data_IF_309689419544
#
_entry.id   IF_309689419544
#
_cell.length_a   1.000
_cell.length_b   1.000
_cell.length_c   1.000
_cell.angle_alpha   90.00
_cell.angle_beta   90.00
_cell.angle_gamma   90.00
#
_symmetry.space_group_name_H-M   'P 1'
#
loop_
_entity.id
_entity.type
_entity.pdbx_description
1 polymer ?
#
# COMPACT_ATOMS: atom_id res chain seq x y z
N UNK A 1 -16.40 -14.92 -23.34
CA UNK A 1 -16.91 -13.71 -22.86
C UNK A 1 -16.06 -12.57 -22.41
N UNK A 2 -16.70 -11.16 -22.69
CA UNK A 2 -16.14 -10.02 -22.44
C UNK A 2 -16.30 -9.92 -20.85
N UNK A 3 -15.96 -10.24 -19.72
CA UNK A 3 -15.82 -9.74 -18.74
C UNK A 3 -15.83 -8.29 -18.58
N UNK A 4 -17.43 -7.55 -17.54
CA UNK A 4 -17.74 -5.97 -17.23
C UNK A 4 -16.28 -6.21 -16.58
N UNK A 5 -14.97 -5.30 -17.52
CA UNK A 5 -14.30 -4.86 -16.89
C UNK A 5 -14.55 -3.34 -16.32
N UNK A 6 -15.15 -3.28 -14.98
CA UNK A 6 -15.48 -2.38 -14.24
C UNK A 6 -13.94 -1.38 -13.82
N UNK A 7 -14.30 -0.02 -14.44
CA UNK A 7 -12.74 0.69 -13.23
C UNK A 7 -12.81 0.47 -12.00
N UNK A 8 -11.57 0.05 -11.39
CA UNK A 8 -12.05 0.20 -10.13
C UNK A 8 -12.16 1.56 -9.19
N UNK A 9 -13.01 1.92 -8.46
CA UNK A 9 -13.46 2.89 -7.64
C UNK A 9 -12.30 3.13 -6.94
N UNK A 10 -11.37 2.58 -6.38
CA UNK A 10 -10.38 2.50 -5.25
C UNK A 10 -9.14 2.96 -6.10
N UNK A 11 -8.05 3.92 -5.63
CA UNK A 11 -6.31 3.65 -6.29
C UNK A 11 -5.69 2.11 -5.70
N UNK A 12 -6.52 1.81 -4.51
CA UNK A 12 -5.66 0.59 -4.04
C UNK A 12 -6.13 -1.00 -4.79
N UNK A 13 -7.14 -0.65 -5.91
CA UNK A 13 -7.66 -1.56 -6.61
C UNK A 13 -6.99 -1.66 -7.58
N UNK A 14 -6.33 -0.84 -8.30
CA UNK A 14 -5.61 -1.13 -9.88
C UNK A 14 -4.57 -1.71 -9.32
N UNK A 15 -4.42 -2.49 -10.56
CA UNK A 15 -3.24 -3.92 -11.28
C UNK A 15 -2.03 -2.98 -10.56
N UNK A 16 -1.99 -1.96 -10.72
CA UNK A 16 -0.17 -1.12 -10.75
C UNK A 16 -0.17 -2.09 -9.41
N UNK A 17 -1.20 -0.82 -7.75
CA UNK A 17 -0.76 -1.21 -6.64
C UNK A 17 -0.78 -2.00 -6.38
N UNK A 18 -1.80 -2.88 -6.43
CA UNK A 18 -1.97 -4.55 -5.83
C UNK A 18 -0.56 -4.88 -6.05
N UNK A 19 0.10 -4.86 -7.59
CA UNK A 19 1.82 -5.73 -7.58
C UNK A 19 2.55 -5.02 -6.57
N UNK A 20 2.55 -3.41 -6.47
CA UNK A 20 3.99 -3.06 -5.49
C UNK A 20 3.63 -3.20 -3.90
N UNK A 21 2.37 -3.96 -3.47
CA UNK A 21 2.11 -3.69 -2.23
C UNK A 21 1.99 -5.45 -2.09
N UNK A 22 2.28 -6.52 -3.05
CA UNK A 22 1.84 -7.93 -2.71
C UNK A 22 2.84 -8.81 -1.53
N UNK A 23 3.67 -8.16 -1.60
CA UNK A 23 4.82 -8.88 -1.05
C UNK A 23 4.56 -8.55 0.81
N UNK A 24 3.74 -7.39 0.99
CA UNK A 24 3.79 -6.75 2.28
C UNK A 24 2.71 -7.87 3.35
N UNK A 25 2.94 -8.27 4.06
CA UNK A 25 1.58 -8.72 4.63
C UNK A 25 0.76 -8.89 5.17
N UNK A 26 -0.86 -9.19 4.80
CA UNK A 26 -1.69 -8.80 5.33
C UNK A 26 -1.99 -8.03 7.14
N UNK A 27 -1.00 -8.75 8.38
CA UNK A 27 -0.58 -8.43 8.97
C UNK A 27 -0.03 -7.13 9.60
N UNK A 28 0.72 -6.96 8.82
CA UNK A 28 1.87 -5.22 8.57
C UNK A 28 0.71 -4.19 8.02
N UNK A 29 -0.88 -4.66 7.41
CA UNK A 29 -1.63 -3.47 6.79
C UNK A 29 -3.04 -3.91 7.55
N UNK A 30 -4.15 -4.56 7.40
CA UNK A 30 -5.04 -4.82 8.16
C UNK A 30 -4.76 -4.81 9.39
N UNK A 31 -3.70 -5.75 9.53
CA UNK A 31 -4.03 -6.09 11.32
C UNK A 31 -2.81 -4.80 12.38
N UNK A 32 -2.08 -3.96 11.43
CA UNK A 32 -1.41 -3.09 12.37
C UNK A 32 -2.34 -1.40 12.42
N UNK A 33 -2.39 -1.98 13.62
CA UNK A 33 -3.74 -0.34 14.03
C UNK A 33 -3.20 1.00 13.60
N UNK A 34 -1.71 1.72 13.43
CA UNK A 34 -1.37 2.46 12.86
C UNK A 34 -1.61 2.63 11.30
N UNK A 35 -1.47 1.33 10.35
CA UNK A 35 -1.70 1.46 9.21
C UNK A 35 -3.25 1.66 8.83
N UNK A 36 -3.95 0.40 9.36
CA UNK A 36 -4.89 -0.05 9.12
C UNK A 36 -5.89 -0.85 7.65
N UNK A 37 -5.41 0.32 6.81
CA UNK A 37 -5.61 0.06 5.53
C UNK A 37 -4.61 0.67 4.14
N UNK A 38 -4.42 -0.18 2.88
CA UNK A 38 -4.02 0.76 2.07
C UNK A 38 -4.25 2.12 1.81
N UNK A 39 -5.27 2.06 2.01
CA UNK A 39 -6.17 4.01 1.62
C UNK A 39 -5.04 4.60 2.49
N UNK A 40 -4.41 4.45 3.30
CA UNK A 40 -3.95 5.60 4.39
C UNK A 40 -2.06 5.32 3.78
N UNK A 41 -2.27 5.89 2.52
CA UNK A 41 -0.96 5.74 1.84
C UNK A 41 0.57 6.52 2.90
N UNK A 42 -0.08 7.37 3.37
CA UNK A 42 1.00 8.23 4.25
C UNK A 42 1.11 7.78 5.18
N UNK A 43 0.60 6.81 5.97
CA UNK A 43 0.48 5.89 6.97
C UNK A 43 2.72 5.46 6.83
N UNK A 44 2.41 4.66 5.94
CA UNK A 44 3.69 3.74 5.10
C UNK A 44 4.82 4.51 4.40
N UNK A 45 4.33 5.53 3.45
CA UNK A 45 5.23 6.40 2.73
C UNK A 45 5.16 8.23 3.70
N UNK A 46 5.54 7.93 4.31
CA UNK A 46 5.32 9.66 5.44
C UNK A 46 5.82 10.61 4.14
N UNK A 47 6.08 11.25 3.22
CA UNK A 47 6.42 11.83 2.33
C UNK A 47 5.52 11.97 1.09
N UNK A 48 4.50 11.15 1.24
CA UNK A 48 3.30 10.40 -0.04
C UNK A 48 2.58 12.20 -0.45
N UNK A 49 2.47 13.40 0.74
CA UNK A 49 2.20 14.78 0.50
C UNK A 49 3.15 15.72 -0.64
N UNK A 50 4.46 15.20 -0.51
CA UNK A 50 5.61 15.13 -1.85
C UNK A 50 5.56 14.70 -2.94
N UNK A 51 4.48 13.65 -3.19
CA UNK A 51 4.72 12.39 -4.44
C UNK A 51 5.73 11.83 -4.33
N UNK A 52 6.34 11.34 -2.82
CA UNK A 52 7.23 10.61 -2.66
C UNK A 52 6.92 9.01 -2.46
N UNK A 53 7.08 8.04 -3.33
CA UNK A 53 6.53 6.68 -2.71
C UNK A 53 7.14 5.61 -3.21
N UNK A 54 9.05 6.15 -3.32
CA UNK A 54 10.08 5.13 -3.46
C UNK A 54 10.04 4.26 -1.86
N UNK A 55 10.37 3.03 -2.71
CA UNK A 55 10.68 1.87 -1.57
C UNK A 55 11.88 2.20 -0.62
N UNK A 56 12.39 2.68 -0.65
CA UNK A 56 13.98 3.39 -0.11
C UNK A 56 13.09 4.19 0.83
N UNK A 57 12.51 5.03 0.84
CA UNK A 57 11.93 6.06 1.77
C UNK A 57 10.57 5.62 3.00
N UNK A 58 10.16 3.97 2.73
CA UNK A 58 8.44 3.62 3.09
C UNK A 58 9.39 3.18 4.48
N UNK A 59 8.33 3.51 5.34
CA UNK A 59 8.81 3.24 6.73
C UNK A 59 7.01 2.28 7.52
N UNK A 60 7.22 0.80 7.68
CA UNK A 60 5.51 0.44 8.15
C UNK A 60 5.85 0.57 9.35
N UNK A 61 4.63 1.04 10.37
CA UNK A 61 5.27 0.84 11.46
C UNK A 61 5.03 -0.29 12.33
N UNK A 62 6.10 -0.40 13.15
CA UNK A 62 5.78 -1.63 14.11
C UNK A 62 6.96 -3.12 13.58
N UNK A 63 6.96 -2.20 12.23
CA UNK A 63 8.34 -2.95 11.44
C UNK A 63 9.14 -2.46 10.68
N UNK A 64 10.37 -1.61 11.38
CA UNK A 64 11.52 -1.00 10.71
C UNK A 64 12.36 -1.60 10.67
N UNK A 65 12.56 -3.41 10.34
CA UNK A 65 13.84 -4.12 9.79
C UNK A 65 12.76 -4.93 8.52
N UNK A 66 11.58 -4.50 8.19
CA UNK A 66 11.36 -5.05 6.80
C UNK A 66 12.14 -4.88 5.87
N UNK A 67 12.64 -5.39 5.03
CA UNK A 67 13.04 -5.14 3.71
C UNK A 67 11.84 -6.21 2.77
N UNK A 68 11.72 -5.67 1.53
CA UNK A 68 10.73 -6.32 0.62
C UNK A 68 11.50 -7.43 0.07
#
# INVERSE_FOLDING_TARGET
>A
ATENIEAPLRIIEVRYIKRKHHEIPEKMIKGNKDVKSLSYCDACHTQAAKGVFDADTVKIPNYPDWED
#
